data_IF_022222540799
#
_entry.id   IF_022222540799
#
_cell.length_a   1.000
_cell.length_b   1.000
_cell.length_c   1.000
_cell.angle_alpha   90.00
_cell.angle_beta   90.00
_cell.angle_gamma   90.00
#
_symmetry.space_group_name_H-M   'P 1'
#
loop_
_entity.id
_entity.type
_entity.pdbx_description
1 polymer ?
#
# COMPACT_ATOMS: atom_id res chain seq x y z
N UNK A 1 30.01 36.19 -4.72
CA UNK A 1 29.03 35.58 -4.30
C UNK A 1 28.96 34.65 -4.06
N UNK A 2 28.09 33.86 -3.43
CA UNK A 2 27.37 32.59 -3.45
C UNK A 2 28.71 31.88 -2.66
N UNK A 3 27.75 30.74 -1.43
CA UNK A 3 26.22 30.45 -1.30
C UNK A 3 26.37 30.01 0.58
N UNK A 4 26.03 30.37 0.96
CA UNK A 4 25.17 29.64 2.46
C UNK A 4 25.89 27.80 3.08
N UNK A 5 26.43 27.86 4.58
CA UNK A 5 26.56 26.44 4.92
C UNK A 5 25.16 26.08 5.16
N UNK A 6 25.14 24.08 5.24
CA UNK A 6 24.48 23.23 5.90
C UNK A 6 25.19 22.16 6.31
N UNK A 7 25.19 22.57 7.70
CA UNK A 7 26.20 21.65 8.56
C UNK A 7 25.01 20.49 8.86
N UNK A 8 25.78 18.99 8.25
CA UNK A 8 24.92 18.03 9.16
C UNK A 8 25.52 16.71 7.77
N UNK A 9 26.33 16.19 8.21
CA UNK A 9 26.89 14.90 7.50
C UNK A 9 26.64 13.54 8.22
N UNK A 10 25.62 12.55 8.46
CA UNK A 10 26.06 11.57 9.09
C UNK A 10 26.83 10.26 7.54
N UNK A 11 27.74 10.36 7.93
CA UNK A 11 28.68 8.90 6.66
C UNK A 11 28.33 7.68 7.10
N UNK A 12 28.30 6.78 6.46
CA UNK A 12 28.41 5.77 6.43
C UNK A 12 28.50 5.17 5.44
N UNK A 13 30.13 4.58 4.33
CA UNK A 13 29.72 4.54 3.43
C UNK A 13 29.70 3.18 3.11
N UNK A 14 30.29 2.11 2.05
CA UNK A 14 29.22 1.64 0.38
C UNK A 14 29.19 0.13 0.68
N UNK A 15 28.31 -0.25 -0.54
CA UNK A 15 27.91 -1.61 -0.34
C UNK A 15 26.46 -2.00 -0.56
N UNK A 16 25.32 -2.31 -1.65
CA UNK A 16 24.61 -3.34 -2.27
C UNK A 16 23.41 -4.32 -1.41
N UNK A 17 22.74 -4.47 -1.69
CA UNK A 17 22.09 -4.73 -3.35
C UNK A 17 20.61 -4.64 -3.31
N UNK A 18 19.94 -4.27 -4.27
CA UNK A 18 18.67 -4.80 -4.72
C UNK A 18 17.32 -4.41 -3.64
N UNK A 19 16.59 -3.52 -4.32
CA UNK A 19 15.40 -3.53 -4.18
C UNK A 19 14.67 -2.18 -4.99
N UNK A 20 14.22 -2.27 -6.06
CA UNK A 20 13.20 -1.62 -6.85
C UNK A 20 12.02 -2.89 -6.84
N UNK A 21 11.15 -3.13 -5.45
CA UNK A 21 9.98 -4.01 -6.11
C UNK A 21 9.21 -2.77 -7.00
N UNK A 22 8.21 -3.35 -7.75
CA UNK A 22 7.71 -3.02 -9.15
C UNK A 22 7.18 -1.14 -8.09
N UNK A 23 7.18 0.12 -9.19
CA UNK A 23 7.45 1.10 -8.28
C UNK A 23 5.71 1.40 -8.15
N UNK A 24 5.18 0.98 -7.10
CA UNK A 24 3.57 0.82 -6.93
C UNK A 24 3.54 2.39 -6.40
N UNK A 25 2.61 3.05 -6.98
CA UNK A 25 1.96 4.77 -6.77
C UNK A 25 2.23 4.56 -4.52
N UNK A 26 2.54 5.38 -4.40
CA UNK A 26 2.48 5.59 -2.96
C UNK A 26 1.52 7.11 -2.40
N UNK A 27 0.63 6.79 -1.88
CA UNK A 27 -0.63 8.09 -1.36
C UNK A 27 0.12 8.94 -0.11
N UNK A 28 -0.56 9.78 0.01
CA UNK A 28 -0.32 10.82 0.69
C UNK A 28 0.10 10.43 2.34
N UNK A 29 -0.14 9.31 2.45
CA UNK A 29 0.34 8.55 3.76
C UNK A 29 1.53 8.00 4.10
N UNK A 30 1.46 7.62 3.17
CA UNK A 30 3.22 6.66 2.49
C UNK A 30 3.24 5.39 2.63
N UNK A 31 1.46 4.59 2.08
CA UNK A 31 1.25 3.62 1.69
C UNK A 31 1.23 3.24 0.11
N UNK A 32 1.65 2.29 -0.13
CA UNK A 32 2.20 1.57 -1.30
C UNK A 32 0.63 1.14 -2.13
N UNK A 33 0.21 1.65 -2.63
CA UNK A 33 -1.13 1.23 -3.98
C UNK A 33 -0.85 0.22 -4.80
N UNK A 34 -1.49 -0.99 -5.05
CA UNK A 34 -1.42 -1.39 -6.08
C UNK A 34 -2.31 -2.56 -6.25
N UNK A 35 -2.17 -3.64 -6.81
CA UNK A 35 -3.15 -4.80 -7.36
C UNK A 35 -2.63 -5.77 -6.68
N UNK A 36 -3.83 -6.95 -6.44
CA UNK A 36 -3.33 -8.35 -6.66
C UNK A 36 -2.46 -8.92 -6.75
N UNK A 37 -2.33 -8.87 -8.30
CA UNK A 37 -0.87 -9.40 -8.98
C UNK A 37 0.37 -8.70 -8.99
N UNK A 38 -0.08 -7.59 -8.13
CA UNK A 38 1.20 -7.09 -7.96
C UNK A 38 2.17 -7.51 -6.50
N UNK A 39 1.29 -8.19 -5.71
CA UNK A 39 1.44 -9.12 -4.66
C UNK A 39 1.82 -10.60 -5.23
N UNK A 40 1.13 -10.93 -5.88
CA UNK A 40 1.90 -12.15 -6.57
C UNK A 40 2.76 -12.21 -7.32
N UNK A 41 2.90 -11.44 -8.05
CA UNK A 41 4.65 -10.96 -8.57
C UNK A 41 5.90 -10.71 -7.73
N UNK A 42 5.55 -10.40 -5.91
CA UNK A 42 6.39 -10.13 -4.89
C UNK A 42 6.45 -9.09 -4.92
N UNK A 43 5.72 -7.80 -5.19
CA UNK A 43 5.48 -6.31 -4.83
C UNK A 43 4.38 -6.32 -3.98
N UNK A 44 4.74 -6.66 -2.64
CA UNK A 44 3.12 -6.60 -1.60
C UNK A 44 2.49 -5.05 -1.63
N UNK A 45 1.98 -4.68 -1.80
CA UNK A 45 1.51 -3.45 -1.76
C UNK A 45 0.54 -3.70 -0.17
N UNK A 46 0.70 -2.27 0.45
CA UNK A 46 -0.16 -1.81 1.62
C UNK A 46 -1.47 -2.01 1.41
N UNK A 47 -1.74 -1.46 0.59
CA UNK A 47 -3.34 -1.05 -0.19
C UNK A 47 -3.38 -1.80 -1.34
N UNK A 48 -4.59 -2.80 -1.97
CA UNK A 48 -4.45 -3.09 -2.77
C UNK A 48 -6.41 -3.03 -3.81
N UNK A 49 -6.18 -2.38 -4.74
CA UNK A 49 -7.59 -1.84 -5.12
C UNK A 49 -9.00 -3.16 -5.38
N UNK A 50 -9.70 -2.75 -4.84
CA UNK A 50 -10.85 -3.61 -4.98
C UNK A 50 -12.31 -3.08 -5.27
N UNK A 51 -13.37 -3.84 -5.38
CA UNK A 51 -15.03 -3.04 -5.63
C UNK A 51 -15.46 -3.62 -4.33
N UNK A 52 -15.97 -2.56 -3.76
CA UNK A 52 -16.79 -2.81 -2.73
C UNK A 52 -18.01 -3.18 -3.11
N UNK A 53 -18.81 -4.07 -2.12
CA UNK A 53 -20.43 -4.58 -2.55
C UNK A 53 -21.28 -3.22 -2.97
N UNK A 54 -21.04 -2.01 -2.69
CA UNK A 54 -21.87 -1.14 -3.20
C UNK A 54 -21.41 -0.81 -4.69
N UNK A 55 -20.85 -1.77 -5.38
CA UNK A 55 -20.06 -1.16 -6.87
C UNK A 55 -19.21 0.25 -6.80
N UNK A 56 -18.45 0.30 -5.57
CA UNK A 56 -17.53 1.65 -5.49
C UNK A 56 -16.20 1.05 -5.74
N UNK A 57 -15.29 1.86 -6.09
CA UNK A 57 -13.97 1.13 -6.53
C UNK A 57 -13.15 2.02 -5.53
N UNK A 58 -12.39 1.35 -4.68
CA UNK A 58 -11.37 1.53 -3.29
C UNK A 58 -10.27 0.75 -3.29
N UNK A 59 -9.93 0.92 -2.14
CA UNK A 59 -8.84 -0.03 -1.50
C UNK A 59 -8.81 -0.70 -0.01
N UNK A 60 -8.28 -1.84 -0.09
CA UNK A 60 -8.36 -2.68 1.26
C UNK A 60 -6.97 -2.86 1.78
N UNK A 61 -6.54 -3.38 3.00
CA UNK A 61 -5.40 -3.67 2.96
C UNK A 61 -4.86 -4.60 2.92
N UNK A 62 -3.69 -5.38 2.78
CA UNK A 62 -3.10 -6.22 1.79
C UNK A 62 -3.09 -7.24 3.20
N UNK A 63 -2.90 -6.93 4.24
CA UNK A 63 -2.58 -7.70 5.64
C UNK A 63 -4.42 -8.34 5.62
N UNK A 64 -5.08 -7.60 5.46
CA UNK A 64 -6.44 -8.16 5.74
C UNK A 64 -7.11 -9.57 5.23
N UNK A 65 -6.67 -9.66 4.02
CA UNK A 65 -6.50 -10.57 3.13
C UNK A 65 -5.28 -11.98 3.07
N UNK A 66 -4.30 -11.33 3.89
CA UNK A 66 -2.89 -12.92 4.05
C UNK A 66 -2.81 -12.50 5.84
N UNK A 67 -4.14 -12.37 6.28
CA UNK A 67 -4.28 -12.70 7.84
C UNK A 67 -4.45 -13.99 7.96
N UNK A 68 -4.29 -14.66 8.71
CA UNK A 68 -4.79 -16.20 8.92
C UNK A 68 -6.45 -16.24 9.81
N UNK A 69 -6.73 -15.23 10.28
CA UNK A 69 -7.97 -14.60 10.45
C UNK A 69 -8.97 -13.57 9.19
N UNK A 70 -8.84 -14.34 8.38
CA UNK A 70 -9.70 -13.39 7.53
C UNK A 70 -10.48 -13.06 7.85
N UNK A 71 -10.89 -11.76 7.66
CA UNK A 71 -12.41 -11.42 8.38
C UNK A 71 -13.33 -11.69 7.54
N UNK A 72 -14.84 -11.77 7.96
CA UNK A 72 -15.73 -12.26 6.91
C UNK A 72 -15.90 -10.76 5.95
N UNK A 73 -15.72 -9.56 6.79
CA UNK A 73 -16.00 -8.32 6.30
C UNK A 73 -15.14 -7.26 6.16
N UNK A 74 -14.32 -7.12 4.91
CA UNK A 74 -13.27 -6.09 4.25
C UNK A 74 -13.82 -4.46 4.64
N UNK A 75 -13.56 -3.34 5.24
CA UNK A 75 -13.65 -2.14 5.26
C UNK A 75 -12.92 -1.75 3.36
N UNK A 76 -13.24 -1.21 2.71
CA UNK A 76 -12.92 -0.52 1.51
C UNK A 76 -12.79 1.23 1.55
N UNK A 77 -11.77 1.46 1.54
CA UNK A 77 -11.49 3.08 1.72
C UNK A 77 -11.35 3.34 0.60
N UNK A 78 -10.98 4.97 0.65
CA UNK A 78 -10.14 5.98 -0.46
C UNK A 78 -9.00 5.34 -0.81
N UNK A 79 -8.45 5.98 -1.99
CA UNK A 79 -6.51 6.01 -2.22
C UNK A 79 -5.80 6.58 -1.00
N UNK A 80 -6.45 7.34 -0.32
CA UNK A 80 -5.91 8.03 0.80
C UNK A 80 -5.73 6.84 2.10
N UNK A 81 -6.37 5.85 1.78
CA UNK A 81 -6.47 4.59 2.77
C UNK A 81 -6.75 3.93 4.24
N UNK A 82 -7.51 5.89 4.23
CA UNK A 82 -7.94 6.17 5.39
C UNK A 82 -10.22 6.43 5.62
N UNK A 83 -9.98 6.80 4.21
CA UNK A 83 -11.20 7.24 4.20
C UNK A 83 -11.72 6.45 3.84
N UNK A 84 -13.18 5.47 4.79
CA UNK A 84 -13.53 4.18 4.24
C UNK A 84 -14.86 4.76 3.89
N UNK A 85 -15.14 4.10 2.41
CA UNK A 85 -16.05 4.34 1.87
C UNK A 85 -16.80 3.24 1.39
N UNK A 86 -16.76 2.27 2.02
CA UNK A 86 -17.78 0.61 1.74
C UNK A 86 -17.20 -0.28 2.60
N UNK A 87 -17.68 -1.41 2.32
CA UNK A 87 -17.28 -2.73 2.58
C UNK A 87 -17.30 -3.56 1.44
N UNK A 88 -16.82 -4.59 1.62
CA UNK A 88 -16.38 -5.88 0.88
C UNK A 88 -16.78 -7.44 1.42
N UNK A 89 -17.39 -8.01 1.37
CA UNK A 89 -17.88 -9.36 1.48
C UNK A 89 -17.41 -10.40 1.27
N UNK A 90 -16.75 -11.28 1.80
CA UNK A 90 -16.75 -12.70 1.22
C UNK A 90 -17.78 -13.30 1.16
N UNK A 91 -18.38 -13.55 0.14
CA UNK A 91 -20.09 -14.03 -0.04
C UNK A 91 -19.99 -15.54 0.68
N UNK A 92 -21.29 -16.16 1.32
CA UNK A 92 -21.34 -17.03 1.97
C UNK A 92 -21.05 -18.09 1.09
N UNK A 93 -20.01 -18.99 1.55
CA UNK A 93 -19.23 -20.07 1.49
C UNK A 93 -20.27 -21.31 1.17
#
# INVERSE_FOLDING_TARGET
>A
MIIAGVSGQLWCNPIKPRSLPSELAVNENGQTLGTYLDAERGSVPDLVGIVADSGLDGYAYWEQFDAEDCPEVIPVYTEDGTTQIGIFTFGDK
#
